data_IF_172121273797
#
_entry.id   IF_172121273797
#
_cell.length_a   1.000
_cell.length_b   1.000
_cell.length_c   1.000
_cell.angle_alpha   90.00
_cell.angle_beta   90.00
_cell.angle_gamma   90.00
#
_symmetry.space_group_name_H-M   'P 1'
#
loop_
_entity.id
_entity.type
_entity.pdbx_description
1 polymer ?
#
# COMPACT_ATOMS: atom_id res chain seq x y z
N UNK A 1 -3.59 7.35 -16.45
CA UNK A 1 -3.94 6.27 -17.23
C UNK A 1 -3.50 4.66 -16.90
N UNK A 2 -3.74 4.27 -15.46
CA UNK A 2 -3.98 2.81 -14.97
C UNK A 2 -5.03 2.55 -15.42
N UNK A 3 -6.29 2.37 -15.53
CA UNK A 3 -7.69 2.20 -14.66
C UNK A 3 -8.46 0.84 -14.71
N UNK A 4 -7.67 -0.44 -15.03
CA UNK A 4 -8.32 -1.52 -15.03
C UNK A 4 -7.23 -2.63 -14.71
N UNK A 5 -6.06 -1.93 -14.40
CA UNK A 5 -4.82 -3.48 -14.30
C UNK A 5 -5.13 -4.28 -12.78
N UNK A 6 -5.86 -3.61 -11.86
CA UNK A 6 -6.40 -5.10 -10.79
C UNK A 6 -7.32 -6.21 -11.43
N UNK A 7 -7.61 -5.14 -11.99
CA UNK A 7 -8.61 -6.57 -12.95
C UNK A 7 -7.92 -7.11 -14.15
N UNK A 8 -7.08 -6.92 -14.41
CA UNK A 8 -6.67 -7.65 -15.48
C UNK A 8 -6.58 -9.27 -15.15
N UNK A 9 -6.60 -10.40 -15.78
CA UNK A 9 -7.03 -11.68 -15.90
C UNK A 9 -5.35 -11.89 -15.88
N UNK A 10 -5.08 -12.72 -14.78
CA UNK A 10 -3.52 -13.76 -14.76
C UNK A 10 -4.16 -15.26 -14.20
N UNK A 11 -3.61 -15.66 -14.57
CA UNK A 11 -3.88 -17.22 -14.22
C UNK A 11 -5.12 -17.79 -14.13
N UNK A 12 -6.46 -17.23 -14.86
CA UNK A 12 -7.40 -18.25 -14.81
C UNK A 12 -8.42 -16.60 -13.80
N UNK A 13 -7.40 -15.63 -13.06
CA UNK A 13 -8.05 -14.77 -12.09
C UNK A 13 -8.09 -13.20 -12.52
N UNK A 14 -8.61 -12.41 -11.67
CA UNK A 14 -8.12 -10.95 -11.37
C UNK A 14 -6.37 -11.01 -10.64
N UNK A 15 -5.36 -9.96 -11.44
CA UNK A 15 -4.34 -9.84 -10.70
C UNK A 15 -4.42 -9.43 -9.19
N UNK A 16 -5.79 -8.30 -8.46
CA UNK A 16 -6.32 -8.47 -7.37
C UNK A 16 -6.48 -9.39 -6.07
N UNK A 17 -7.02 -10.32 -7.21
CA UNK A 17 -7.56 -11.66 -6.32
C UNK A 17 -6.30 -12.62 -6.00
N UNK A 18 -5.37 -12.70 -6.91
CA UNK A 18 -4.50 -12.97 -6.57
C UNK A 18 -3.03 -12.16 -5.29
N UNK A 19 -2.89 -10.64 -5.23
CA UNK A 19 -2.12 -10.42 -4.20
C UNK A 19 -3.07 -10.01 -3.16
N UNK A 20 -4.65 -10.64 -2.77
CA UNK A 20 -5.46 -10.53 -2.14
C UNK A 20 -5.38 -11.57 -1.35
N UNK A 21 -5.20 -12.72 -1.90
CA UNK A 21 -4.94 -14.49 -1.71
C UNK A 21 -3.69 -14.77 -0.86
N UNK A 22 -2.82 -14.17 -1.97
CA UNK A 22 -1.67 -14.29 -1.03
C UNK A 22 -1.16 -13.47 0.39
N UNK A 23 -1.60 -12.39 0.21
CA UNK A 23 -1.62 -11.63 2.00
C UNK A 23 -2.51 -12.04 2.81
N UNK A 24 -3.78 -12.30 2.75
CA UNK A 24 -4.92 -12.65 3.24
C UNK A 24 -4.21 -13.79 4.74
N UNK A 25 -3.12 -15.01 4.49
CA UNK A 25 -2.69 -15.25 5.56
C UNK A 25 -1.84 -14.79 6.39
N UNK A 26 -1.34 -13.96 5.82
CA UNK A 26 0.02 -13.17 5.97
C UNK A 26 -0.53 -11.91 7.27
N UNK A 27 -1.55 -11.07 7.41
CA UNK A 27 -1.81 -10.24 8.14
C UNK A 27 -3.70 -10.46 8.95
N UNK A 28 -3.62 -9.27 10.00
CA UNK A 28 -4.88 -9.52 10.64
C UNK A 28 -5.77 -9.13 9.72
N UNK A 29 -5.96 -8.24 8.78
CA UNK A 29 -6.69 -7.59 8.19
C UNK A 29 -6.39 -6.91 6.53
N UNK A 30 -7.10 -6.61 6.00
CA UNK A 30 -6.85 -6.32 4.43
C UNK A 30 -7.63 -4.97 3.89
N UNK A 31 -7.32 -4.08 3.69
CA UNK A 31 -7.91 -3.28 3.46
C UNK A 31 -7.32 -2.44 1.58
N UNK A 32 -8.44 -2.37 0.69
CA UNK A 32 -8.13 -2.12 -0.51
C UNK A 32 -8.16 -0.69 -0.85
N UNK A 33 -7.19 0.02 -1.16
CA UNK A 33 -7.20 1.67 -1.63
C UNK A 33 -7.77 1.92 -3.20
N UNK A 34 -8.95 2.27 -2.84
CA UNK A 34 -9.60 2.53 -4.26
C UNK A 34 -9.60 3.48 -4.73
N UNK A 35 -8.30 4.76 -4.22
CA UNK A 35 -8.51 5.96 -4.63
C UNK A 35 -9.58 6.73 -4.85
N UNK A 36 -9.79 7.43 -5.86
CA UNK A 36 -11.04 8.40 -6.09
C UNK A 36 -12.27 7.94 -5.93
N UNK A 37 -13.49 8.15 -4.92
CA UNK A 37 -14.47 6.78 -4.92
C UNK A 37 -15.59 7.34 -6.07
N UNK A 38 -15.54 8.24 -6.59
CA UNK A 38 -16.18 8.50 -7.79
C UNK A 38 -15.40 7.71 -9.25
N UNK A 39 -14.00 6.89 -9.29
CA UNK A 39 -13.51 6.68 -10.26
C UNK A 39 -14.02 5.12 -11.40
N UNK A 40 -14.22 5.13 -12.29
CA UNK A 40 -14.64 4.28 -12.72
C UNK A 40 -13.72 2.93 -12.28
N UNK A 41 -12.86 2.53 -11.91
CA UNK A 41 -11.75 1.24 -11.03
C UNK A 41 -12.56 1.31 -9.60
N UNK A 42 -12.94 2.83 -8.75
CA UNK A 42 -13.19 2.16 -7.30
C UNK A 42 -14.63 1.77 -7.41
N UNK A 43 -15.29 2.15 -8.46
CA UNK A 43 -16.99 1.27 -9.11
C UNK A 43 -16.98 0.30 -9.38
N UNK A 44 -15.95 -0.47 -9.55
CA UNK A 44 -15.24 -2.18 -10.17
C UNK A 44 -15.03 -2.90 -8.65
N UNK A 45 -14.28 -1.79 -7.90
CA UNK A 45 -13.85 -2.42 -6.57
C UNK A 45 -15.03 -2.56 -5.75
N UNK A 46 -15.70 -1.92 -6.00
CA UNK A 46 -17.17 -2.44 -5.01
C UNK A 46 -17.44 -3.67 -5.26
N UNK A 47 -17.29 -4.28 -6.20
CA UNK A 47 -17.31 -6.39 -6.06
C UNK A 47 -16.58 -7.00 -5.32
N UNK A 48 -15.62 -6.28 -4.67
CA UNK A 48 -14.99 -7.53 -4.19
C UNK A 48 -15.48 -7.35 -2.60
N UNK A 49 -15.21 -8.59 -1.78
CA UNK A 49 -15.57 -8.88 -0.57
C UNK A 49 -14.49 -8.16 0.23
N UNK A 50 -13.41 -7.09 0.15
CA UNK A 50 -12.71 -6.52 0.72
C UNK A 50 -13.22 -5.25 1.23
N UNK A 51 -12.63 -4.47 2.06
CA UNK A 51 -13.15 -3.22 2.38
C UNK A 51 -12.47 -2.55 1.50
N UNK A 52 -13.32 -1.46 0.96
CA UNK A 52 -12.48 0.01 0.58
C UNK A 52 -12.30 0.78 1.34
N UNK A 53 -10.54 1.32 1.43
CA UNK A 53 -10.68 3.02 1.57
C UNK A 53 -10.35 3.92 0.59
N UNK A 54 -10.75 4.96 0.73
CA UNK A 54 -10.31 6.03 -0.29
C UNK A 54 -9.68 7.27 0.35
N UNK A 55 -8.48 7.69 -0.86
CA UNK A 55 -7.81 8.87 -0.71
C UNK A 55 -8.51 10.12 -0.06
N UNK A 56 -7.70 10.72 0.80
CA UNK A 56 -8.69 12.36 1.03
C UNK A 56 -8.42 13.55 -0.26
N UNK A 57 -9.49 13.94 -0.39
CA UNK A 57 -9.39 14.88 -1.55
C UNK A 57 -8.11 15.63 -1.61
N UNK A 58 -8.15 16.55 -0.32
CA UNK A 58 -6.70 17.12 -0.68
C UNK A 58 -5.60 16.59 -1.04
N UNK A 59 -5.47 15.63 -1.38
CA UNK A 59 -3.81 14.65 -1.17
C UNK A 59 -4.06 13.30 -2.10
N UNK A 60 -5.37 13.01 -3.46
CA UNK A 60 -5.46 12.44 -3.95
C UNK A 60 -4.83 13.01 -5.24
N UNK A 61 -4.66 11.72 -5.96
CA UNK A 61 -3.32 11.77 -7.44
C UNK A 61 -2.09 12.27 -7.22
N UNK A 62 -1.39 12.32 -5.75
CA UNK A 62 0.22 12.40 -5.49
C UNK A 62 0.77 11.72 -5.71
N UNK A 63 0.71 10.23 -6.30
CA UNK A 63 1.16 9.47 -6.70
C UNK A 63 0.55 8.60 -5.49
N UNK A 64 1.64 6.92 -5.60
CA UNK A 64 1.77 6.18 -4.38
C UNK A 64 1.46 6.40 -3.07
N UNK A 65 2.22 7.16 -2.74
CA UNK A 65 2.31 7.57 -1.28
C UNK A 65 0.58 8.41 -0.91
N UNK A 66 0.10 9.10 -1.69
CA UNK A 66 -1.42 9.48 -1.26
C UNK A 66 -2.13 7.79 -0.40
N UNK A 67 -1.94 7.16 -0.96
CA UNK A 67 -2.40 5.72 -1.06
C UNK A 67 -1.75 5.16 0.37
N UNK A 68 -0.43 5.54 0.55
CA UNK A 68 0.33 5.02 1.91
C UNK A 68 -0.43 5.70 3.33
N UNK A 69 -0.88 6.99 2.72
CA UNK A 69 -1.31 8.15 3.86
C UNK A 69 -2.33 7.79 4.27
N UNK A 70 -3.39 7.15 3.28
CA UNK A 70 -4.78 6.66 3.71
C UNK A 70 -5.00 5.22 4.52
N UNK A 71 -4.24 4.79 3.98
CA UNK A 71 -3.48 2.89 4.41
C UNK A 71 -2.90 3.67 5.92
N UNK A 72 -1.91 4.44 6.29
CA UNK A 72 -1.42 4.70 7.67
C UNK A 72 -3.00 5.40 8.40
N UNK A 73 -3.55 6.42 7.92
CA UNK A 73 -4.50 6.53 9.19
C UNK A 73 -5.94 5.82 9.04
N UNK A 74 -5.89 4.88 8.30
CA UNK A 74 -7.05 3.73 8.48
C UNK A 74 -5.88 2.49 10.02
N UNK A 75 -4.89 2.44 9.52
CA UNK A 75 -3.86 1.46 10.17
C UNK A 75 -4.00 2.10 11.78
N UNK A 76 -4.03 3.49 11.98
CA UNK A 76 -4.09 4.19 13.47
C UNK A 76 -5.45 4.02 13.74
N UNK A 77 -6.65 4.05 12.92
CA UNK A 77 -7.76 3.74 13.21
C UNK A 77 -7.66 2.56 14.27
N UNK A 78 -7.78 1.91 13.40
CA UNK A 78 -7.96 -0.05 13.69
C UNK A 78 -6.99 0.00 14.88
N UNK A 79 -5.87 1.05 15.16
CA UNK A 79 -4.73 0.30 16.66
C UNK A 79 -3.73 -0.68 16.07
N UNK A 80 -3.73 -0.80 14.84
CA UNK A 80 -2.96 -1.82 13.73
C UNK A 80 -1.22 -1.44 14.72
N UNK A 81 -0.68 -2.64 15.01
CA UNK A 81 0.98 -2.28 15.51
C UNK A 81 2.04 -1.82 13.77
N UNK A 82 1.28 -2.22 13.12
CA UNK A 82 2.27 -1.96 11.47
C UNK A 82 1.05 -1.89 10.36
N UNK A 83 1.62 -1.28 9.27
CA UNK A 83 0.75 -1.46 8.19
C UNK A 83 1.98 -2.18 7.19
N UNK A 84 1.39 -3.16 6.38
CA UNK A 84 1.81 -3.53 5.05
C UNK A 84 1.16 -3.16 3.74
N UNK A 85 2.49 -2.38 2.80
CA UNK A 85 1.70 -1.74 1.58
C UNK A 85 1.90 -3.16 0.51
N UNK A 86 1.07 -3.54 -0.29
CA UNK A 86 1.11 -3.89 -0.95
C UNK A 86 0.81 -3.75 -2.71
N UNK A 87 1.55 -3.40 -3.73
CA UNK A 87 0.59 -3.31 -5.31
C UNK A 87 -0.44 -4.15 -5.51
N UNK A 88 -1.74 -3.66 -6.16
CA UNK A 88 -2.79 -4.76 -6.70
C UNK A 88 -2.40 -5.79 -7.59
N UNK A 89 -1.18 -5.38 -8.28
CA UNK A 89 -0.38 -5.84 -9.80
C UNK A 89 0.55 -7.02 -9.67
N UNK A 90 0.89 -7.22 -8.51
CA UNK A 90 1.59 -8.51 -8.17
C UNK A 90 1.08 -9.71 -7.63
N UNK A 91 1.56 -10.82 -8.43
CA UNK A 91 0.65 -11.94 -8.94
C UNK A 91 1.55 -13.22 -8.00
N UNK A 92 2.87 -12.68 -7.63
CA UNK A 92 3.34 -14.18 -6.90
C UNK A 92 4.30 -12.98 -5.69
N UNK A 93 3.84 -13.45 -5.05
CA UNK A 93 3.36 -12.72 -3.06
C UNK A 93 4.29 -14.15 -2.51
N UNK A 94 5.38 -13.82 -2.11
CA UNK A 94 6.07 -15.16 -1.09
C UNK A 94 5.08 -15.01 0.04
N UNK A 95 4.66 -16.62 0.48
CA UNK A 95 4.05 -16.64 1.85
C UNK A 95 4.96 -16.09 3.15
N UNK A 96 5.83 -15.74 3.16
CA UNK A 96 7.07 -15.31 3.77
C UNK A 96 6.95 -13.97 3.72
N UNK A 97 6.65 -12.90 2.56
CA UNK A 97 7.12 -12.05 2.73
C UNK A 97 6.73 -10.78 4.18
N UNK A 98 5.66 -11.17 4.53
CA UNK A 98 5.07 -10.03 5.77
C UNK A 98 6.22 -10.43 6.86
N UNK A 99 6.60 -12.11 7.14
CA UNK A 99 7.60 -12.51 8.10
C UNK A 99 8.71 -11.69 8.07
N UNK A 100 9.59 -11.69 6.78
CA UNK A 100 10.49 -10.82 6.19
C UNK A 100 10.71 -9.72 6.80
N UNK A 101 9.53 -9.08 6.39
CA UNK A 101 9.18 -7.54 6.50
C UNK A 101 9.47 -7.01 8.20
N UNK A 102 8.48 -7.55 8.96
CA UNK A 102 8.52 -7.65 10.29
C UNK A 102 9.74 -8.14 11.50
N UNK A 103 10.82 -9.53 10.99
CA UNK A 103 11.76 -9.33 11.48
C UNK A 103 12.72 -8.50 11.02
N UNK A 104 13.00 -7.48 10.07
CA UNK A 104 13.82 -6.72 9.20
C UNK A 104 13.47 -5.28 10.44
N UNK A 105 12.06 -5.23 10.56
CA UNK A 105 11.54 -3.61 11.05
C UNK A 105 12.02 -4.17 12.70
N UNK A 106 12.53 -5.26 13.48
CA UNK A 106 11.87 -5.61 14.49
C UNK A 106 13.57 -5.66 14.71
N UNK A 107 14.88 -5.94 13.85
CA UNK A 107 16.09 -5.80 14.19
C UNK A 107 16.86 -4.87 13.75
N UNK A 108 16.24 -3.48 13.01
CA UNK A 108 16.81 -2.22 12.43
C UNK A 108 15.87 -1.50 13.51
N UNK A 109 14.97 -1.73 14.29
CA UNK A 109 14.49 -0.41 14.92
C UNK A 109 13.26 0.61 13.52
N UNK A 110 13.73 -0.01 11.79
CA UNK A 110 13.83 1.10 11.43
C UNK A 110 12.01 1.61 11.06
N UNK A 111 11.60 2.68 10.81
CA UNK A 111 10.00 3.44 10.84
C UNK A 111 9.69 2.57 9.74
N UNK A 112 10.51 2.29 8.38
CA UNK A 112 9.81 2.06 7.10
C UNK A 112 10.84 0.79 6.80
N UNK A 113 10.33 -0.57 6.28
CA UNK A 113 11.23 -1.96 5.96
C UNK A 113 10.62 -2.22 4.16
N UNK A 114 11.16 -1.93 3.31
CA UNK A 114 10.67 -2.55 2.42
C UNK A 114 11.95 -3.65 1.41
N UNK A 115 11.02 -4.48 0.65
CA UNK A 115 11.57 -5.64 0.01
C UNK A 115 12.69 -4.84 -0.83
N UNK A 116 13.78 -5.47 -1.11
CA UNK A 116 15.23 -5.71 -1.88
C UNK A 116 15.13 -6.79 -2.63
N UNK A 117 15.46 -6.41 -4.24
CA UNK A 117 15.89 -7.40 -5.08
C UNK A 117 16.54 -7.19 -6.21
N UNK A 118 16.35 -8.24 -7.69
CA UNK A 118 16.81 -7.71 -8.60
C UNK A 118 16.71 -6.13 -8.90
N UNK A 119 15.73 -5.28 -8.50
CA UNK A 119 14.81 -4.22 -8.42
C UNK A 119 14.35 -3.96 -7.24
N UNK A 120 14.52 -2.92 -6.58
CA UNK A 120 13.76 -2.25 -5.18
C UNK A 120 12.32 -2.71 -5.63
N UNK A 121 11.82 -3.10 -4.63
CA UNK A 121 10.19 -3.12 -4.35
C UNK A 121 9.81 -1.90 -3.06
N UNK A 122 10.17 -0.93 -3.10
CA UNK A 122 9.79 -0.17 -2.66
C UNK A 122 7.85 0.04 -1.96
N UNK A 123 7.04 -0.32 -2.75
CA UNK A 123 5.22 -0.78 -2.04
C UNK A 123 5.48 -1.88 -1.71
N UNK A 124 6.40 -2.90 -0.96
CA UNK A 124 6.47 -4.35 -1.32
C UNK A 124 6.89 -3.81 0.05
N UNK A 125 6.06 -2.84 1.67
CA UNK A 125 6.50 -2.40 2.62
C UNK A 125 5.97 -2.29 3.89
N UNK A 126 7.02 -2.87 4.87
CA UNK A 126 5.95 -2.60 6.52
C UNK A 126 6.26 -1.09 6.51
N UNK A 127 5.31 -0.30 7.12
CA UNK A 127 5.26 1.14 8.02
C UNK A 127 4.98 1.28 9.49
N UNK A 128 5.81 1.69 10.20
CA UNK A 128 5.18 2.37 11.38
C UNK A 128 3.81 3.64 11.23
N UNK A 129 3.07 3.26 12.32
CA UNK A 129 2.08 4.28 12.34
C UNK A 129 2.38 5.49 12.29
N UNK A 130 3.95 5.78 13.13
CA UNK A 130 4.14 7.28 13.41
C UNK A 130 5.03 7.58 11.98
N UNK A 131 4.59 7.16 10.78
CA UNK A 131 5.30 7.82 9.52
C UNK A 131 4.54 9.03 8.66
N UNK A 132 3.16 8.10 9.49
CA UNK A 132 2.45 9.39 9.01
C UNK A 132 2.73 10.74 9.28
N UNK A 133 3.15 11.31 9.85
CA UNK A 133 3.57 12.71 10.09
C UNK A 133 4.29 13.30 9.44
N UNK A 134 6.00 12.25 9.48
CA UNK A 134 6.42 12.71 8.32
C UNK A 134 5.94 12.56 6.79
N UNK A 135 5.32 11.65 6.83
CA UNK A 135 4.62 11.58 5.18
C UNK A 135 3.43 13.21 4.62
N UNK A 136 2.71 13.71 5.76
CA UNK A 136 1.74 14.61 6.00
C UNK A 136 2.83 15.84 5.56
N UNK A 137 3.44 16.18 6.36
CA UNK A 137 4.91 17.07 6.08
C UNK A 137 5.25 17.04 4.60
N UNK A 138 5.67 15.71 3.90
CA UNK A 138 6.08 16.02 3.00
C UNK A 138 5.01 15.92 1.73
N UNK A 139 4.27 15.62 1.90
CA UNK A 139 3.22 15.77 0.83
C UNK A 139 2.71 16.88 0.38
N UNK A 140 2.70 17.31 1.58
CA UNK A 140 2.39 18.90 1.73
C UNK A 140 3.37 20.08 1.00
N UNK A 141 4.60 19.61 1.22
CA UNK A 141 5.89 20.09 0.62
C UNK A 141 6.15 20.19 -0.94
N UNK A 142 5.31 18.50 -1.20
CA UNK A 142 5.38 18.44 -2.76
C UNK A 142 4.46 19.46 -3.61
N UNK A 143 5.43 19.70 -4.22
CA UNK A 143 5.06 20.55 -5.71
C UNK A 143 4.48 19.09 -6.47
N UNK A 144 3.57 19.10 -6.87
CA UNK A 144 3.26 17.95 -8.08
C UNK A 144 3.30 16.27 -7.72
N UNK A 145 3.63 16.25 -6.46
CA UNK A 145 3.33 14.72 -6.13
C UNK A 145 4.60 14.47 -5.34
N UNK A 146 5.13 13.29 -4.60
CA UNK A 146 6.61 13.21 -4.13
C UNK A 146 6.80 11.34 -4.94
N UNK A 147 7.18 11.14 -5.61
CA UNK A 147 8.00 9.49 -5.46
C UNK A 147 8.35 8.70 -4.10
N UNK A 148 7.73 7.85 -4.50
CA UNK A 148 7.84 6.48 -2.94
C UNK A 148 9.54 6.95 -2.62
N UNK A 149 10.62 6.12 -3.75
CA UNK A 149 11.79 6.10 -3.48
C UNK A 149 12.27 7.64 -2.73
N UNK A 150 12.30 8.63 -3.35
CA UNK A 150 12.47 9.81 -2.80
C UNK A 150 11.95 9.87 -1.33
N UNK A 151 11.08 9.95 -0.99
CA UNK A 151 10.28 9.93 0.61
C UNK A 151 11.09 9.20 1.17
N UNK A 152 11.58 7.72 0.58
CA UNK A 152 12.13 6.80 1.38
C UNK A 152 13.53 7.16 1.69
N UNK A 153 14.09 7.94 1.04
CA UNK A 153 15.63 8.76 1.19
C UNK A 153 15.35 9.82 2.28
N UNK A 154 14.98 10.23 3.00
CA UNK A 154 14.38 11.03 3.75
C UNK A 154 13.98 10.48 5.62
N UNK A 155 14.04 9.14 5.08
CA UNK A 155 13.75 8.12 6.35
C UNK A 155 14.65 7.94 7.31
#
# INVERSE_FOLDING_TARGET
>A
MGGNKPFAIYDHAPLISHAINALRPQVSQILVNAGEPISAVATQLRTLKTPLIYDDPAITNLGPLSGIHTGLMAAIRLKAKSMISLPCDMPHIPATMVKSLVTAQMVSGADIVYIKGQRDHPLCALWQPQVLTALDQALRQADGGLGVLRFLSTQ
#
